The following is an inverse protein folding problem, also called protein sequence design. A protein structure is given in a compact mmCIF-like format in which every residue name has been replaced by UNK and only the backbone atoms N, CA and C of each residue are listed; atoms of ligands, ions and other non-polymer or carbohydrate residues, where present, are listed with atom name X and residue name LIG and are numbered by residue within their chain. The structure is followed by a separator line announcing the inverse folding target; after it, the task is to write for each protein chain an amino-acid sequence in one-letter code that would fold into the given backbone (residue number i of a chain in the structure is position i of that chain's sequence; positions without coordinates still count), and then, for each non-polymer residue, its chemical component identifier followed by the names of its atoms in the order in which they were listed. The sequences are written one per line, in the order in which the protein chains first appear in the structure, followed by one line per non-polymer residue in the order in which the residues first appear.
data_IF_536508303382
#
_entry.id   IF_536508303382
#
_cell.length_a   1.000
_cell.length_b   1.000
_cell.length_c   1.000
_cell.angle_alpha   90.00
_cell.angle_beta   90.00
_cell.angle_gamma   90.00
#
_symmetry.space_group_name_H-M   'P 1'
#
loop_
_entity.id
_entity.type
_entity.pdbx_description
1 polymer ?
#
# COMPACT_ATOMS: atom_id res chain seq x y z
N UNK A 1 8.54 8.62 -12.07
CA UNK A 1 7.45 7.59 -11.43
C UNK A 1 7.92 6.65 -12.63
N UNK A 2 8.49 5.35 -12.28
CA UNK A 2 8.26 3.96 -12.82
C UNK A 2 7.43 3.21 -12.83
N UNK A 3 6.62 2.80 -14.30
CA UNK A 3 5.53 1.98 -14.41
C UNK A 3 5.58 0.79 -13.07
N UNK A 4 6.60 0.06 -13.06
CA UNK A 4 7.07 -1.19 -12.36
C UNK A 4 6.82 -0.94 -10.97
N UNK A 5 7.30 0.71 -10.43
CA UNK A 5 7.14 1.22 -9.41
C UNK A 5 5.69 1.11 -8.70
N UNK A 6 4.99 1.98 -9.66
CA UNK A 6 3.79 2.37 -9.40
C UNK A 6 2.69 0.53 -9.35
N UNK A 7 3.11 -0.28 -10.57
CA UNK A 7 2.44 -1.36 -9.95
C UNK A 7 2.57 -2.42 -8.82
N UNK A 8 4.13 -2.08 -8.54
CA UNK A 8 4.73 -2.82 -7.57
C UNK A 8 4.02 -2.29 -6.15
N UNK A 9 3.50 -0.74 -6.24
CA UNK A 9 2.71 -0.11 -5.01
C UNK A 9 1.77 -0.63 -5.03
N UNK A 10 1.04 -0.83 -5.90
CA UNK A 10 -0.33 -1.00 -6.02
C UNK A 10 -0.66 -2.66 -5.64
N UNK A 11 0.03 -3.31 -5.59
CA UNK A 11 0.29 -5.00 -5.19
C UNK A 11 0.63 -4.47 -3.52
N UNK A 12 1.60 -4.08 -3.75
CA UNK A 12 1.27 -4.03 -1.40
C UNK A 12 0.03 -3.26 -0.75
N UNK A 13 -0.19 -2.17 -1.66
CA UNK A 13 -1.67 -2.05 -1.25
C UNK A 13 -2.72 -2.73 -1.17
N UNK A 14 -3.04 -3.48 -2.02
CA UNK A 14 -3.96 -4.88 -2.38
C UNK A 14 -3.74 -6.07 -1.07
N UNK A 15 -2.48 -5.95 -1.29
CA UNK A 15 -2.30 -6.96 -0.09
C UNK A 15 -2.01 -6.72 1.27
N UNK A 16 -1.87 -5.25 1.35
CA UNK A 16 -2.01 -5.14 2.91
C UNK A 16 -3.59 -5.06 3.44
N UNK A 17 -4.44 -4.17 2.12
CA UNK A 17 -5.54 -4.30 2.95
C UNK A 17 -6.45 -6.25 2.88
N UNK A 18 -6.16 -6.51 2.03
CA UNK A 18 -6.65 -8.16 1.73
C UNK A 18 -6.23 -9.10 3.04
N UNK A 19 -4.90 -8.87 3.21
CA UNK A 19 -4.74 -8.69 4.74
C UNK A 19 -5.15 -8.51 5.96
N UNK A 20 -5.93 -7.33 5.91
CA UNK A 20 -6.35 -6.52 7.18
C UNK A 20 -5.56 -5.91 8.01
N UNK A 21 -4.21 -5.79 7.18
CA UNK A 21 -3.36 -4.78 8.11
C UNK A 21 -3.24 -3.04 7.67
N UNK A 22 -2.83 -2.17 8.20
CA UNK A 22 -3.24 -1.03 8.04
C UNK A 22 -1.24 -0.56 7.15
N UNK A 23 -0.14 -1.14 7.75
CA UNK A 23 0.51 -1.27 7.10
C UNK A 23 1.58 -1.49 6.05
N UNK A 24 2.01 -0.35 4.95
CA UNK A 24 2.39 -1.26 3.85
C UNK A 24 4.10 -0.69 3.74
N UNK A 25 5.08 -1.84 3.58
CA UNK A 25 6.22 -1.64 3.01
C UNK A 25 6.04 -1.80 1.36
N UNK A 26 7.11 -0.51 0.68
CA UNK A 26 7.17 -0.07 -0.74
C UNK A 26 8.67 -0.01 -0.75
N UNK A 27 9.67 -0.14 -1.46
CA UNK A 27 10.53 0.76 -2.01
C UNK A 27 11.35 1.45 -0.57
N UNK A 28 11.78 0.40 0.56
CA UNK A 28 12.69 0.51 1.43
C UNK A 28 11.88 1.55 2.75
N UNK A 29 10.84 2.04 2.36
CA UNK A 29 9.66 2.50 3.47
C UNK A 29 9.06 1.75 4.04
N UNK A 30 8.60 2.00 4.53
CA UNK A 30 7.07 2.01 5.51
C UNK A 30 5.95 2.89 5.88
N UNK A 31 4.92 2.64 5.11
CA UNK A 31 3.82 3.63 5.38
C UNK A 31 2.83 3.23 6.04
N UNK A 32 2.46 3.45 7.46
CA UNK A 32 1.03 3.37 7.97
C UNK A 32 -0.17 4.27 7.95
N UNK A 33 -1.17 3.47 7.54
CA UNK A 33 -2.29 4.31 7.50
C UNK A 33 -3.06 4.39 8.55
N UNK A 34 -4.13 5.39 9.22
CA UNK A 34 -4.92 5.74 10.54
C UNK A 34 -5.85 4.58 10.35
N UNK A 35 -6.39 4.47 9.01
CA UNK A 35 -7.96 3.71 8.97
C UNK A 35 -7.82 2.87 7.55
N UNK A 36 -8.67 1.77 7.46
CA UNK A 36 -8.55 1.11 6.41
C UNK A 36 -9.21 1.90 5.09
N UNK A 37 -10.34 3.01 5.70
CA UNK A 37 -10.88 3.73 4.66
C UNK A 37 -9.53 4.62 3.87
N UNK A 38 -8.51 5.45 4.51
CA UNK A 38 -7.40 5.91 4.25
C UNK A 38 -6.64 4.89 3.38
N UNK A 39 -6.23 3.73 3.41
CA UNK A 39 -6.15 2.96 3.00
C UNK A 39 -6.21 2.32 1.30
N UNK A 40 -7.58 2.47 1.61
CA UNK A 40 -8.46 2.00 0.19
C UNK A 40 -8.55 3.22 -0.50
N UNK A 41 -8.77 4.54 -0.12
CA UNK A 41 -8.38 5.60 -1.08
C UNK A 41 -6.79 5.37 -1.39
N UNK A 42 -6.11 5.21 -0.90
CA UNK A 42 -4.27 5.09 -1.81
C UNK A 42 -4.42 4.04 -2.87
N UNK A 43 -5.45 3.18 -2.51
CA UNK A 43 -5.62 2.49 -4.27
C UNK A 43 -5.95 3.14 -5.49
#
# INVERSE_FOLDING_TARGET
MDLERMQALLTALQEARFAGLRSVSYDGKTVTYGSDAELAAAI
#
